data_IF_089620190016
#
_entry.id   IF_089620190016
#
_cell.length_a   1.000
_cell.length_b   1.000
_cell.length_c   1.000
_cell.angle_alpha   90.00
_cell.angle_beta   90.00
_cell.angle_gamma   90.00
#
_symmetry.space_group_name_H-M   'P 1'
#
loop_
_entity.id
_entity.type
_entity.pdbx_description
1 polymer ?
#
# COMPACT_ATOMS: atom_id res chain seq x y z
N UNK A 1 -8.71 -13.75 -1.85
CA UNK A 1 -8.84 -12.25 -2.38
C UNK A 1 -10.07 -11.61 -1.43
N UNK A 2 -11.37 -11.96 -1.26
CA UNK A 2 -11.98 -10.98 -1.11
C UNK A 2 -11.53 -10.88 0.94
N UNK A 3 -11.93 -9.71 1.43
CA UNK A 3 -11.31 -9.38 2.79
C UNK A 3 -10.54 -8.32 2.82
N UNK A 4 -9.82 -8.10 3.95
CA UNK A 4 -9.33 -6.63 4.25
C UNK A 4 -7.57 -6.89 4.23
N UNK A 5 -6.86 -5.93 3.64
CA UNK A 5 -5.38 -6.44 3.79
C UNK A 5 -5.03 -5.14 4.00
N UNK A 6 -3.92 -5.10 4.95
CA UNK A 6 -2.66 -4.26 5.39
C UNK A 6 -1.35 -4.18 4.99
N UNK A 7 -1.15 -2.89 3.89
CA UNK A 7 0.14 -3.23 3.78
C UNK A 7 1.31 -3.08 4.56
N UNK A 8 2.34 -3.87 4.53
CA UNK A 8 2.70 -4.41 5.93
C UNK A 8 4.50 -4.21 5.55
N UNK A 9 4.79 -4.59 4.71
CA UNK A 9 5.83 -4.16 3.83
C UNK A 9 6.81 -3.67 2.64
N UNK A 10 7.36 -2.95 1.89
CA UNK A 10 7.75 -2.71 0.98
C UNK A 10 8.93 -3.14 0.74
N UNK A 11 9.22 -3.94 -0.41
CA UNK A 11 10.22 -4.43 -0.94
C UNK A 11 11.19 -4.08 -2.17
N UNK A 12 12.35 -3.51 -2.27
CA UNK A 12 12.97 -2.16 -2.65
C UNK A 12 14.43 -2.74 -2.79
N UNK A 13 15.45 -2.69 -4.15
CA UNK A 13 16.64 -3.03 -3.91
C UNK A 13 17.40 -1.76 -3.75
N UNK A 14 18.08 -1.92 -2.30
CA UNK A 14 19.03 -0.82 -1.75
C UNK A 14 20.25 -0.62 -2.47
N UNK A 15 20.75 -1.67 -3.31
CA UNK A 15 21.09 -0.54 -4.05
C UNK A 15 21.43 0.36 -5.25
N UNK A 16 19.78 0.10 -5.54
CA UNK A 16 19.61 1.29 -7.09
C UNK A 16 17.98 2.08 -6.27
N UNK A 17 17.87 1.76 -5.25
CA UNK A 17 16.28 2.72 -4.89
C UNK A 17 16.80 3.68 -4.22
N UNK A 18 16.13 4.95 -4.23
CA UNK A 18 15.99 6.77 -3.85
C UNK A 18 15.94 6.20 -2.42
N UNK A 19 16.67 7.07 -1.68
CA UNK A 19 16.60 7.71 -0.37
C UNK A 19 15.32 7.83 0.18
N UNK A 20 14.59 8.39 -0.58
CA UNK A 20 12.61 8.79 -0.40
C UNK A 20 12.18 7.30 -0.63
N UNK A 21 12.45 5.97 -1.31
CA UNK A 21 12.06 5.05 -1.21
C UNK A 21 12.09 3.95 -0.07
N UNK A 22 13.74 3.76 0.31
CA UNK A 22 13.89 3.49 1.75
C UNK A 22 13.65 4.16 3.10
N UNK A 23 13.09 5.60 2.99
CA UNK A 23 12.53 6.60 3.55
C UNK A 23 11.06 5.85 4.47
N UNK A 24 10.26 5.54 3.04
CA UNK A 24 9.37 4.84 3.01
C UNK A 24 8.88 3.69 3.39
N UNK A 25 10.21 2.97 2.84
CA UNK A 25 10.33 1.61 3.81
C UNK A 25 10.31 1.49 5.43
N UNK A 26 11.08 2.50 5.61
CA UNK A 26 11.54 1.81 7.17
C UNK A 26 10.39 2.50 7.90
N UNK A 27 9.85 3.54 7.37
CA UNK A 27 8.51 4.51 7.70
C UNK A 27 7.43 3.57 8.07
N UNK A 28 7.11 2.61 7.05
CA UNK A 28 5.95 1.69 7.01
C UNK A 28 5.93 0.51 7.74
N UNK A 29 7.15 0.22 8.34
CA UNK A 29 8.33 -0.87 9.01
C UNK A 29 8.10 -0.63 10.41
N UNK A 30 8.74 0.89 10.62
CA UNK A 30 7.88 1.39 11.74
C UNK A 30 6.57 1.49 12.12
N UNK A 31 5.65 1.84 11.22
CA UNK A 31 4.13 1.88 11.91
C UNK A 31 3.54 0.75 12.17
N UNK A 32 3.81 -0.12 11.13
CA UNK A 32 3.39 -1.77 11.40
C UNK A 32 3.91 -2.76 12.25
N UNK A 33 5.12 -2.16 12.87
CA UNK A 33 5.83 -2.94 14.03
C UNK A 33 4.54 -2.67 15.32
N UNK A 34 3.98 -1.55 15.27
CA UNK A 34 2.80 -0.84 15.51
C UNK A 34 1.15 -1.03 16.01
N UNK A 35 1.45 -2.13 14.97
CA UNK A 35 -0.16 -2.25 14.01
C UNK A 35 -0.71 -0.89 13.61
N UNK A 36 -0.15 -0.18 13.23
CA UNK A 36 -0.46 1.55 12.51
C UNK A 36 -0.18 0.82 10.78
N UNK A 37 -1.49 0.95 10.30
CA UNK A 37 -1.50 0.42 9.11
C UNK A 37 -1.57 1.58 8.03
N UNK A 38 -0.78 2.34 7.11
CA UNK A 38 -1.08 3.24 6.50
C UNK A 38 -1.88 3.49 4.90
N UNK A 39 -1.95 1.99 4.59
CA UNK A 39 -2.47 1.67 3.18
C UNK A 39 -3.41 0.23 3.48
N UNK A 40 -4.50 0.77 3.43
CA UNK A 40 -5.81 -0.60 3.39
C UNK A 40 -6.47 -1.05 2.17
N UNK A 41 -6.62 -2.16 1.76
CA UNK A 41 -7.41 -2.57 0.76
C UNK A 41 -8.63 -3.66 1.39
N UNK A 42 -9.93 -3.30 1.25
CA UNK A 42 -10.91 -4.05 1.64
C UNK A 42 -11.68 -4.53 -0.18
N UNK A 43 -11.67 -5.34 -0.20
CA UNK A 43 -12.13 -6.37 -1.47
C UNK A 43 -13.71 -7.25 -0.82
N UNK A 44 -14.30 -6.86 -1.50
CA UNK A 44 -16.00 -7.47 -1.02
C UNK A 44 -16.39 -8.27 -1.95
N UNK A 45 -17.10 -9.06 -1.88
CA UNK A 45 -17.52 -9.96 -2.19
C UNK A 45 -18.31 -9.84 -3.55
N UNK A 46 -19.12 -8.25 -3.55
CA UNK A 46 -19.89 -7.24 -4.71
C UNK A 46 -18.96 -6.65 -5.91
N UNK A 47 -17.62 -7.28 -6.10
CA UNK A 47 -16.37 -6.74 -6.52
C UNK A 47 -16.25 -5.50 -6.70
N UNK A 48 -16.74 -4.52 -5.46
CA UNK A 48 -16.48 -3.11 -5.15
C UNK A 48 -15.01 -2.85 -3.75
N UNK A 49 -14.27 -2.24 -4.33
CA UNK A 49 -12.73 -2.45 -3.32
C UNK A 49 -12.61 -1.00 -2.67
N UNK A 50 -12.75 -0.94 -2.27
CA UNK A 50 -12.01 0.49 -0.66
C UNK A 50 -10.78 0.24 -0.08
N UNK A 51 -10.04 1.37 -0.59
CA UNK A 51 -8.86 2.29 -0.94
C UNK A 51 -8.82 2.78 0.56
N UNK A 52 -8.14 2.72 1.70
CA UNK A 52 -7.97 3.47 2.48
C UNK A 52 -6.47 3.86 2.54
N UNK A 53 -5.90 5.01 2.41
CA UNK A 53 -4.68 5.80 2.19
C UNK A 53 -4.45 7.13 3.01
N UNK A 54 -3.26 6.60 4.23
CA UNK A 54 -3.00 7.67 5.02
C UNK A 54 -1.75 8.36 4.98
N UNK A 55 -0.91 7.87 3.99
CA UNK A 55 0.46 8.20 3.72
C UNK A 55 0.31 9.76 3.51
N UNK A 56 -0.08 10.51 2.81
CA UNK A 56 -0.64 11.77 3.14
C UNK A 56 -0.22 12.60 4.30
N UNK A 57 -0.69 12.29 5.36
CA UNK A 57 -0.71 12.44 6.39
C UNK A 57 -0.02 11.93 7.27
N UNK A 58 1.18 11.15 7.29
CA UNK A 58 2.12 10.85 7.58
C UNK A 58 3.21 11.86 8.34
N UNK A 59 3.10 12.16 9.95
CA UNK A 59 3.84 13.05 9.80
C UNK A 59 5.45 12.81 11.32
N UNK A 60 6.60 13.64 10.90
CA UNK A 60 7.69 12.76 11.38
C UNK A 60 8.14 13.96 11.86
N UNK A 61 8.42 13.52 13.49
CA UNK A 61 8.62 14.53 14.44
C UNK A 61 9.78 14.22 15.39
N UNK A 62 11.15 15.35 15.39
CA UNK A 62 12.45 15.30 15.59
C UNK A 62 12.45 16.09 17.18
N UNK A 63 12.52 15.03 18.16
CA UNK A 63 12.54 15.50 19.62
C UNK A 63 14.06 15.21 20.21
N UNK A 64 14.02 15.25 21.34
CA UNK A 64 15.54 15.11 22.39
C UNK A 64 15.36 13.62 22.29
N UNK A 65 14.55 12.62 21.91
CA UNK A 65 14.90 11.59 22.11
C UNK A 65 14.78 11.06 21.17
N UNK A 66 14.99 11.25 19.84
CA UNK A 66 14.93 10.73 18.33
C UNK A 66 13.81 11.22 17.45
N UNK A 67 13.45 10.12 16.46
CA UNK A 67 12.57 10.44 15.18
C UNK A 67 11.13 9.67 15.96
N UNK A 68 10.24 10.47 16.11
CA UNK A 68 9.03 10.12 16.38
C UNK A 68 8.08 10.54 15.12
N UNK A 69 7.64 8.93 14.22
CA UNK A 69 6.35 9.23 13.54
C UNK A 69 5.06 8.31 13.91
N UNK A 70 3.95 9.29 14.56
CA UNK A 70 2.63 8.88 15.33
C UNK A 70 1.65 8.35 14.24
N UNK A 71 1.37 7.53 14.42
CA UNK A 71 0.28 6.88 13.82
C UNK A 71 -0.68 7.65 13.36
N UNK A 72 -1.18 8.04 11.67
CA UNK A 72 -1.93 9.26 11.40
C UNK A 72 -3.50 9.22 11.51
N UNK A 73 -4.00 10.04 12.23
CA UNK A 73 -5.46 10.25 12.38
C UNK A 73 -6.18 10.22 11.31
N UNK A 74 -5.68 10.85 10.34
CA UNK A 74 -6.80 11.08 8.17
C UNK A 74 -6.19 10.32 7.89
N UNK A 75 -6.78 10.00 7.00
CA UNK A 75 -6.94 8.92 5.79
C UNK A 75 -7.83 9.90 4.52
N UNK A 76 -7.45 9.27 3.69
CA UNK A 76 -8.04 9.29 2.14
C UNK A 76 -8.97 7.90 1.86
N UNK A 77 -9.83 7.90 1.55
CA UNK A 77 -10.79 6.93 1.47
C UNK A 77 -11.69 7.02 0.18
N UNK A 78 -11.30 5.96 -0.94
CA UNK A 78 -11.82 5.62 -2.16
C UNK A 78 -12.61 4.41 -2.36
N UNK A 79 -13.53 4.83 -2.87
CA UNK A 79 -14.29 3.36 -3.46
C UNK A 79 -14.16 2.93 -5.17
N UNK A 80 -14.36 1.83 -5.58
CA UNK A 80 -14.06 1.57 -6.75
C UNK A 80 -14.25 -0.12 -7.02
N UNK A 81 -14.20 -0.64 -8.54
CA UNK A 81 -14.61 -1.86 -8.70
C UNK A 81 -13.59 -2.70 -8.87
N UNK A 82 -13.49 -3.58 -8.58
CA UNK A 82 -11.90 -4.53 -9.48
C UNK A 82 -12.59 -5.84 -9.94
N UNK A 83 -11.24 -6.28 -10.46
CA UNK A 83 -11.54 -7.57 -11.47
C UNK A 83 -10.06 -8.23 -10.69
N UNK A 84 -9.95 -9.61 -11.08
CA UNK A 84 -8.87 -10.47 -10.50
C UNK A 84 -8.76 -11.74 -11.40
N UNK A 85 -8.20 -11.87 -12.45
CA UNK A 85 -8.00 -13.05 -13.40
C UNK A 85 -7.21 -14.09 -12.72
N UNK A 86 -6.60 -14.37 -11.50
CA UNK A 86 -5.61 -15.27 -11.00
C UNK A 86 -4.16 -14.83 -10.63
N UNK A 87 -3.80 -13.67 -11.58
CA UNK A 87 -2.71 -13.15 -11.93
C UNK A 87 -2.74 -11.44 -11.65
N UNK A 88 -3.42 -10.96 -12.45
CA UNK A 88 -3.37 -9.60 -12.32
C UNK A 88 -4.77 -9.07 -11.43
N UNK A 89 -4.71 -7.68 -10.73
CA UNK A 89 -5.30 -6.95 -10.43
C UNK A 89 -6.02 -5.75 -11.24
N UNK A 90 -7.05 -5.96 -11.66
CA UNK A 90 -7.25 -4.33 -12.01
C UNK A 90 -8.32 -3.85 -11.49
N UNK A 91 -8.17 -2.53 -11.46
CA UNK A 91 -9.00 -1.41 -10.41
C UNK A 91 -9.71 -0.46 -11.31
N UNK A 92 -10.70 -0.27 -11.60
CA UNK A 92 -11.48 0.83 -12.37
C UNK A 92 -11.83 2.04 -11.35
N UNK A 93 -11.74 3.35 -11.43
CA UNK A 93 -12.25 4.35 -10.87
C UNK A 93 -13.40 4.71 -11.17
N UNK A 94 -13.93 5.85 -10.75
CA UNK A 94 -15.27 6.62 -11.09
C UNK A 94 -15.61 6.95 -12.32
N UNK A 95 -14.19 7.77 -12.61
CA UNK A 95 -13.90 8.15 -14.20
C UNK A 95 -14.00 7.00 -15.63
N UNK A 96 -13.77 5.72 -14.74
CA UNK A 96 -13.95 4.68 -16.18
C UNK A 96 -12.19 4.41 -16.22
N UNK A 97 -11.18 4.83 -15.30
CA UNK A 97 -9.79 4.83 -15.56
C UNK A 97 -9.77 3.23 -15.08
N UNK A 98 -8.38 2.68 -15.66
CA UNK A 98 -8.15 1.42 -14.67
C UNK A 98 -6.65 1.53 -14.88
N UNK A 99 -6.67 0.90 -13.12
CA UNK A 99 -4.97 0.78 -13.11
C UNK A 99 -4.86 -0.63 -13.18
N UNK A 100 -3.60 -1.23 -13.43
CA UNK A 100 -3.63 -2.93 -13.29
C UNK A 100 -2.35 -3.44 -13.07
N UNK A 101 -1.39 -4.23 -12.22
CA UNK A 101 -0.79 -4.90 -11.57
C UNK A 101 -1.04 -6.09 -11.37
N UNK A 102 0.56 -6.58 -11.50
CA UNK A 102 0.61 -7.84 -11.12
C UNK A 102 0.96 -8.48 -9.90
N UNK A 103 0.20 -9.64 -9.42
CA UNK A 103 -0.53 -9.50 -8.51
C UNK A 103 0.07 -11.40 -7.66
N UNK A 104 0.77 -11.41 -6.46
CA UNK A 104 0.74 -12.82 -6.07
C UNK A 104 0.21 -12.90 -5.06
N UNK A 105 -0.14 -14.26 -4.63
CA UNK A 105 -0.84 -15.01 -3.18
C UNK A 105 -0.59 -15.64 -2.39
N UNK A 106 0.60 -16.04 -1.36
CA UNK A 106 0.94 -17.09 -0.33
C UNK A 106 -0.21 -16.68 0.71
N UNK A 107 -0.55 -18.05 0.56
CA UNK A 107 -1.62 -18.13 1.85
C UNK A 107 -2.24 -16.83 2.07
N UNK A 108 -1.66 -16.10 3.48
CA UNK A 108 -2.61 -14.93 4.12
C UNK A 108 -1.71 -13.55 3.53
N UNK A 109 -0.18 -13.21 2.63
CA UNK A 109 0.15 -12.68 2.11
C UNK A 109 -0.11 -12.16 0.61
N UNK A 110 -0.11 -10.97 0.05
CA UNK A 110 -0.50 -10.74 -1.18
C UNK A 110 0.68 -9.83 -1.39
N UNK A 111 1.09 -9.49 -3.06
CA UNK A 111 2.43 -8.83 -2.98
C UNK A 111 2.26 -8.46 -4.46
N UNK A 112 2.18 -6.61 -4.73
CA UNK A 112 1.82 -6.23 -5.69
C UNK A 112 2.89 -5.86 -6.15
N UNK A 113 3.23 -5.54 -7.72
CA UNK A 113 4.22 -5.40 -8.21
C UNK A 113 3.57 -3.99 -8.20
N UNK A 114 4.37 -3.04 -7.96
CA UNK A 114 4.34 -1.19 -8.01
C UNK A 114 5.19 -0.84 -9.55
N UNK A 115 5.66 -1.64 -10.10
CA UNK A 115 6.39 -1.14 -10.81
C UNK A 115 5.60 -1.16 -12.39
N UNK A 116 4.74 -1.61 -12.21
CA UNK A 116 3.36 -1.47 -13.60
C UNK A 116 2.88 -0.62 -12.98
N UNK A 117 2.49 -0.24 -11.50
CA UNK A 117 1.43 0.96 -11.70
C UNK A 117 1.91 2.34 -11.67
N UNK A 118 1.22 2.30 -13.19
CA UNK A 118 1.57 4.35 -13.10
C UNK A 118 0.76 5.14 -12.16
N UNK A 119 0.83 5.17 -11.45
CA UNK A 119 -0.04 6.00 -10.21
C UNK A 119 1.27 7.30 -9.77
N UNK A 120 0.43 8.74 -10.47
CA UNK A 120 1.81 9.74 -10.16
C UNK A 120 1.63 9.63 -8.62
N UNK A 121 3.47 10.35 -8.35
CA UNK A 121 4.25 10.19 -7.27
C UNK A 121 4.47 8.70 -6.14
N UNK A 122 4.12 7.72 -7.00
CA UNK A 122 4.43 6.41 -6.65
C UNK A 122 5.00 5.86 -7.50
N UNK A 123 6.59 6.17 -8.05
CA UNK A 123 7.35 6.08 -8.84
C UNK A 123 8.68 5.02 -8.27
N UNK A 124 7.76 3.82 -7.41
CA UNK A 124 9.06 3.04 -6.84
C UNK A 124 9.43 1.95 -7.69
N UNK A 125 10.39 1.46 -7.57
CA UNK A 125 10.49 0.31 -8.30
C UNK A 125 10.59 -1.08 -7.00
N UNK A 126 9.19 -1.73 -7.30
CA UNK A 126 9.60 -2.54 -5.55
C UNK A 126 8.23 -2.62 -5.66
N UNK A 127 7.83 -3.69 -4.66
CA UNK A 127 6.67 -4.70 -4.56
C UNK A 127 6.39 -4.31 -3.06
N UNK A 128 4.60 -3.73 -2.82
CA UNK A 128 4.45 -3.34 -1.53
C UNK A 128 3.46 -5.18 -1.23
N UNK A 129 4.04 -5.35 -0.04
CA UNK A 129 3.07 -6.37 0.66
C UNK A 129 1.85 -6.11 1.31
N UNK A 130 1.12 -7.37 1.64
CA UNK A 130 0.08 -7.23 2.18
C UNK A 130 -0.01 -7.98 2.76
N UNK A 131 -0.70 -7.84 4.14
CA UNK A 131 -1.25 -9.04 5.05
C UNK A 131 -2.58 -9.11 5.29
N UNK A 132 -3.04 -10.56 5.21
CA UNK A 132 -4.55 -10.41 5.34
C UNK A 132 -5.10 -10.21 6.52
N UNK A 133 -5.75 -9.48 7.26
CA UNK A 133 -6.59 -9.48 8.52
C UNK A 133 -7.47 -10.29 8.89
#
# INVERSE_FOLDING_TARGET
MVGTWDATELKIDDATASDDAKNGRDALSYLTARDCYVITFIFKEDLSVVAENSVNYIEVNANAGGIDIPCPTQKDTDSSTYTFDGKVLSIVDDQGMTASADVTFDGNTMAIDATGLNIPNFNVSGQLVFQKR
#
